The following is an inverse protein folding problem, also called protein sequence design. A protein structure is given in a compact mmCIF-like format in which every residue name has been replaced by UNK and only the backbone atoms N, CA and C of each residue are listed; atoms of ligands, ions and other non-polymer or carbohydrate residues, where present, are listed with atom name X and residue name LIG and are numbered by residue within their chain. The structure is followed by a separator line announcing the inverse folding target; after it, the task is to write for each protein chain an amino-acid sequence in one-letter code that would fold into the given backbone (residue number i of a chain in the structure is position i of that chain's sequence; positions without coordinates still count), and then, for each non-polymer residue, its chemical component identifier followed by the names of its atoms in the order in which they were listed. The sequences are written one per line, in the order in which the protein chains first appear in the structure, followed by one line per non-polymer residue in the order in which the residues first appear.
data_IF_153893495105
#
_entry.id   IF_153893495105
#
_cell.length_a   1.000
_cell.length_b   1.000
_cell.length_c   1.000
_cell.angle_alpha   90.00
_cell.angle_beta   90.00
_cell.angle_gamma   90.00
#
_symmetry.space_group_name_H-M   'P 1'
#
loop_
_entity.id
_entity.type
_entity.pdbx_description
1 polymer ?
#
# COMPACT_ATOMS: atom_id res chain seq x y z
N UNK A 1 15.73 -66.02 -4.10
CA UNK A 1 15.97 -64.41 -4.67
C UNK A 1 14.67 -63.81 -4.76
N UNK A 2 13.79 -64.72 -5.61
CA UNK A 2 12.56 -64.37 -5.98
C UNK A 2 11.98 -63.22 -4.68
N UNK A 3 11.51 -64.26 -3.47
CA UNK A 3 10.88 -63.49 -1.97
C UNK A 3 11.34 -61.70 -1.75
N UNK A 4 12.40 -61.63 -2.29
CA UNK A 4 12.90 -60.56 -1.81
C UNK A 4 12.84 -59.30 -2.83
N UNK A 5 12.88 -60.06 -4.26
CA UNK A 5 12.44 -59.33 -5.57
C UNK A 5 11.08 -58.75 -5.54
N UNK A 6 10.20 -59.47 -5.19
CA UNK A 6 9.15 -59.35 -4.64
C UNK A 6 8.52 -58.14 -4.03
N UNK A 7 9.28 -57.80 -3.03
CA UNK A 7 9.39 -57.35 -1.63
C UNK A 7 9.56 -56.18 -2.28
N UNK A 8 10.43 -55.87 -3.03
CA UNK A 8 11.36 -54.90 -3.53
C UNK A 8 10.36 -54.07 -4.44
N UNK A 9 9.45 -54.95 -5.44
CA UNK A 9 8.57 -54.39 -6.11
C UNK A 9 7.15 -53.79 -5.29
N UNK A 10 6.96 -54.57 -4.72
CA UNK A 10 5.76 -54.00 -3.68
C UNK A 10 5.91 -52.95 -3.33
N UNK A 11 7.45 -52.64 -2.94
CA UNK A 11 7.82 -51.23 -2.18
C UNK A 11 7.92 -50.26 -3.01
N UNK A 12 8.34 -50.63 -4.40
CA UNK A 12 8.57 -49.37 -5.65
C UNK A 12 6.89 -48.89 -5.82
N UNK A 13 6.02 -49.83 -5.98
CA UNK A 13 4.91 -49.63 -6.29
C UNK A 13 4.09 -48.28 -5.08
N UNK A 14 4.27 -49.17 -3.88
CA UNK A 14 4.15 -48.26 -2.68
C UNK A 14 4.40 -46.89 -2.78
N UNK A 15 6.08 -46.62 -2.86
CA UNK A 15 6.54 -45.67 -3.19
C UNK A 15 5.99 -44.42 -4.40
N UNK A 16 5.82 -45.12 -5.50
CA UNK A 16 5.09 -44.62 -6.53
C UNK A 16 3.79 -43.49 -6.26
N UNK A 17 2.42 -44.55 -5.53
CA UNK A 17 1.45 -44.41 -5.53
C UNK A 17 1.09 -43.61 -4.61
N UNK A 18 2.47 -43.24 -3.66
CA UNK A 18 2.23 -42.38 -2.84
C UNK A 18 3.24 -40.76 -2.54
N UNK A 19 4.09 -41.14 -3.71
CA UNK A 19 5.12 -40.22 -3.60
C UNK A 19 4.95 -38.84 -4.77
N UNK A 20 3.88 -39.12 -6.18
CA UNK A 20 3.04 -38.45 -6.52
C UNK A 20 2.24 -37.82 -5.74
N UNK A 21 1.38 -38.13 -5.41
CA UNK A 21 0.34 -37.30 -4.60
C UNK A 21 0.96 -36.16 -2.99
N UNK A 22 1.78 -36.98 -2.77
CA UNK A 22 2.74 -36.16 -1.56
C UNK A 22 3.31 -35.00 -2.17
N UNK A 23 4.35 -35.46 -3.33
CA UNK A 23 4.51 -34.17 -3.97
C UNK A 23 3.36 -33.26 -4.81
N UNK A 24 2.49 -33.84 -5.39
CA UNK A 24 1.89 -32.49 -5.22
C UNK A 24 1.11 -31.88 -4.14
N UNK A 25 0.74 -32.39 -2.83
CA UNK A 25 0.22 -32.01 -1.99
C UNK A 25 1.26 -31.03 -1.86
N UNK A 26 2.57 -31.10 -1.32
CA UNK A 26 3.70 -30.42 -0.80
C UNK A 26 3.88 -29.10 -1.54
N UNK A 27 4.00 -29.32 -3.17
CA UNK A 27 3.86 -28.10 -4.31
C UNK A 27 2.61 -27.25 -3.97
N UNK A 28 1.44 -28.00 -3.55
CA UNK A 28 -0.23 -27.07 -3.22
C UNK A 28 0.35 -26.26 -1.89
N UNK A 29 0.67 -27.04 -0.98
CA UNK A 29 0.73 -26.03 -0.07
C UNK A 29 1.71 -24.84 0.21
N UNK A 30 2.98 -25.29 -0.41
CA UNK A 30 4.07 -24.58 -1.09
C UNK A 30 3.80 -23.15 -1.82
N UNK A 31 2.98 -23.50 -2.60
CA UNK A 31 2.15 -22.30 -3.37
C UNK A 31 1.43 -21.54 -2.66
N UNK A 32 0.53 -22.35 -1.98
CA UNK A 32 -0.18 -20.96 -1.10
C UNK A 32 0.61 -20.55 0.22
N UNK A 33 1.68 -21.15 0.57
CA UNK A 33 2.26 -20.30 1.22
C UNK A 33 3.39 -18.97 1.10
N UNK A 34 3.76 -19.41 -0.37
CA UNK A 34 4.05 -18.62 -1.03
C UNK A 34 2.97 -17.08 -1.40
N UNK A 35 1.97 -17.59 -2.26
CA UNK A 35 0.99 -16.50 -1.90
C UNK A 35 0.60 -15.60 -0.87
N UNK A 36 0.68 -16.22 0.74
CA UNK A 36 0.20 -15.80 1.57
C UNK A 36 1.88 -14.87 1.90
N UNK A 37 2.56 -15.56 1.95
CA UNK A 37 3.88 -14.14 1.95
C UNK A 37 4.76 -13.29 0.89
N UNK A 38 3.87 -13.65 -0.38
CA UNK A 38 3.98 -12.14 -1.26
C UNK A 38 2.75 -11.22 -1.08
N UNK A 39 1.89 -11.90 -0.21
CA UNK A 39 0.86 -10.56 0.03
C UNK A 39 1.38 -9.93 1.76
N UNK A 40 1.96 -10.67 2.75
CA UNK A 40 2.81 -10.05 4.00
C UNK A 40 3.87 -9.36 3.29
N UNK A 41 4.55 -9.62 2.93
CA UNK A 41 5.95 -8.71 2.36
C UNK A 41 5.09 -6.83 1.39
N UNK A 42 4.53 -7.32 1.66
CA UNK A 42 3.87 -5.82 0.56
C UNK A 42 3.71 -5.14 1.69
N UNK A 43 2.86 -5.26 3.25
CA UNK A 43 2.63 -5.11 4.10
C UNK A 43 3.44 -4.53 5.11
N UNK A 44 4.43 -5.58 4.93
CA UNK A 44 5.83 -4.90 5.44
C UNK A 44 6.58 -3.56 4.90
N UNK A 45 6.65 -3.54 3.56
CA UNK A 45 7.22 -2.19 3.14
C UNK A 45 6.34 -1.60 3.15
N UNK A 46 5.00 -1.20 3.39
CA UNK A 46 3.80 -0.11 3.64
C UNK A 46 4.03 0.42 5.26
N UNK A 47 4.42 -0.36 5.72
CA UNK A 47 4.28 -0.19 7.56
C UNK A 47 5.86 0.52 7.49
N UNK A 48 7.26 0.17 6.87
CA UNK A 48 8.36 0.62 7.41
C UNK A 48 8.22 2.10 6.49
N UNK A 49 7.19 2.58 5.53
CA UNK A 49 7.35 3.92 4.65
C UNK A 49 6.46 4.37 5.85
N UNK A 50 5.46 3.72 6.66
CA UNK A 50 4.70 4.78 7.63
C UNK A 50 5.60 5.28 8.75
N UNK A 51 6.69 4.45 9.20
CA UNK A 51 7.17 4.66 10.34
C UNK A 51 8.22 5.85 9.86
N UNK A 52 8.84 5.44 8.29
CA UNK A 52 9.34 6.61 7.61
C UNK A 52 8.90 8.01 7.96
N UNK A 53 7.80 8.26 7.88
CA UNK A 53 6.98 9.29 7.85
C UNK A 53 6.71 10.01 8.99
N UNK A 54 6.25 9.04 9.90
CA UNK A 54 5.51 9.48 11.27
C UNK A 54 7.48 10.13 11.91
N UNK A 55 8.43 9.47 11.22
CA UNK A 55 9.74 9.90 11.75
C UNK A 55 10.02 11.78 11.58
N UNK A 56 9.69 11.89 10.19
CA UNK A 56 9.49 12.90 9.32
C UNK A 56 8.76 13.74 10.24
N UNK A 57 7.53 13.37 10.71
CA UNK A 57 6.68 14.07 11.19
C UNK A 57 7.41 14.84 12.58
N UNK A 58 8.08 13.85 13.22
CA UNK A 58 8.41 14.17 14.43
C UNK A 58 9.91 15.32 14.16
N UNK A 59 10.48 15.29 13.13
CA UNK A 59 11.96 15.72 12.79
C UNK A 59 11.55 17.41 12.61
N UNK A 60 10.82 17.65 11.77
CA UNK A 60 9.39 18.84 11.02
C UNK A 60 8.48 19.21 11.77
N UNK A 61 8.11 18.82 13.12
CA UNK A 61 7.40 18.56 14.02
C UNK A 61 6.49 20.54 14.03
N UNK A 62 7.13 21.66 12.97
CA UNK A 62 6.22 22.34 12.93
C UNK A 62 5.37 22.93 11.82
N UNK A 63 5.58 21.82 10.87
CA UNK A 63 5.02 21.51 9.57
C UNK A 63 4.27 21.19 9.72
N UNK A 64 2.50 21.15 9.38
CA UNK A 64 1.27 20.79 9.32
C UNK A 64 1.39 19.57 8.50
N UNK A 65 2.25 18.10 8.60
CA UNK A 65 2.07 16.95 8.05
C UNK A 65 1.61 16.01 9.37
N UNK A 66 1.49 16.75 10.39
CA UNK A 66 0.66 14.93 11.43
C UNK A 66 -0.61 14.87 10.69
N UNK A 67 -1.05 13.82 10.73
CA UNK A 67 -2.49 13.05 10.55
C UNK A 67 -3.33 14.15 11.34
N UNK A 68 -3.30 14.91 12.41
CA UNK A 68 -4.24 15.87 13.31
C UNK A 68 -3.46 17.31 12.69
N UNK A 69 -4.60 17.86 11.96
CA UNK A 69 -3.94 19.46 11.38
C UNK A 69 -3.97 20.74 12.53
N UNK A 70 -2.93 21.38 12.52
CA UNK A 70 -2.79 22.71 13.34
C UNK A 70 -4.28 23.30 13.27
N UNK A 71 -4.58 23.81 14.21
CA UNK A 71 -6.09 24.78 14.31
C UNK A 71 -5.55 25.90 14.08
N UNK A 72 -4.31 26.43 13.76
CA UNK A 72 -3.80 28.16 13.73
C UNK A 72 -1.98 27.30 12.81
N UNK A 73 -1.88 27.29 11.64
CA UNK A 73 -1.03 26.88 11.00
C UNK A 73 0.01 28.37 10.85
N UNK A 74 1.36 28.26 10.99
CA UNK A 74 2.26 29.37 10.91
C UNK A 74 2.29 29.40 9.61
N UNK A 75 2.92 30.72 9.25
CA UNK A 75 3.83 31.02 7.99
C UNK A 75 4.50 30.30 8.07
N UNK A 76 4.97 29.50 7.05
CA UNK A 76 6.53 29.25 6.51
C UNK A 76 7.68 29.90 6.16
N UNK A 77 8.54 29.94 5.90
CA UNK A 77 9.50 30.13 5.37
C UNK A 77 9.38 29.24 3.87
N UNK A 78 10.60 29.79 2.84
CA UNK A 78 10.55 29.19 1.52
C UNK A 78 11.17 27.72 1.82
N UNK A 79 11.90 27.29 2.60
CA UNK A 79 12.31 26.39 2.62
C UNK A 79 11.95 25.07 3.55
N UNK A 80 11.40 25.47 4.64
CA UNK A 80 9.70 25.04 5.03
C UNK A 80 8.83 24.72 4.85
N UNK A 81 8.33 25.79 3.47
CA UNK A 81 6.91 25.15 2.15
C UNK A 81 7.91 23.78 1.62
N UNK A 82 8.83 23.61 1.14
CA UNK A 82 9.71 22.58 0.35
C UNK A 82 9.71 21.53 1.09
N UNK A 83 10.09 21.87 2.62
CA UNK A 83 10.20 20.06 3.26
C UNK A 83 8.98 19.94 3.50
N UNK A 84 7.59 20.79 3.98
CA UNK A 84 6.56 20.70 3.42
C UNK A 84 6.23 19.57 2.54
N UNK A 85 6.66 20.14 1.31
CA UNK A 85 6.00 19.65 0.22
C UNK A 85 6.63 18.33 -0.32
N UNK A 86 7.75 18.14 0.41
CA UNK A 86 8.55 16.97 0.08
C UNK A 86 7.75 15.50 1.01
N UNK A 87 7.80 16.27 2.51
CA UNK A 87 6.56 15.31 3.07
C UNK A 87 5.32 14.64 2.50
N UNK A 88 4.61 15.58 1.88
CA UNK A 88 3.22 15.52 1.57
C UNK A 88 3.30 14.32 0.44
N UNK A 89 4.42 14.47 -0.48
CA UNK A 89 4.65 13.86 -1.31
C UNK A 89 4.97 12.58 -1.14
N UNK A 90 5.87 12.32 0.00
CA UNK A 90 6.13 10.83 0.48
C UNK A 90 4.61 10.08 0.84
N UNK A 91 3.62 10.97 1.17
CA UNK A 91 2.75 10.64 1.97
C UNK A 91 1.84 10.26 0.92
N UNK A 92 1.41 11.01 -0.54
CA UNK A 92 0.91 10.52 -1.47
C UNK A 92 1.49 9.54 -1.82
N UNK A 93 2.75 9.03 -2.11
CA UNK A 93 3.09 7.57 -2.32
C UNK A 93 2.54 6.59 -1.75
N UNK A 94 2.85 6.86 -0.36
CA UNK A 94 2.40 5.91 0.52
C UNK A 94 0.88 5.09 -0.30
N UNK A 95 -0.07 6.39 0.37
CA UNK A 95 -1.48 6.63 -0.19
C UNK A 95 -1.84 5.76 -1.91
N UNK A 96 -0.84 6.28 -2.96
CA UNK A 96 -1.03 4.96 -4.18
C UNK A 96 -0.67 4.32 -4.14
N UNK A 97 0.20 3.88 -2.86
CA UNK A 97 0.76 2.08 -3.08
C UNK A 97 -0.50 1.68 -2.33
N UNK A 98 -0.95 2.10 -0.97
CA UNK A 98 -2.19 1.24 -0.48
C UNK A 98 -3.37 1.06 -1.64
N UNK A 99 -3.82 2.14 -2.51
CA UNK A 99 -4.62 2.31 -3.16
C UNK A 99 -3.93 0.96 -4.20
N UNK A 100 -3.09 0.89 -5.17
CA UNK A 100 -2.85 -0.22 -5.95
C UNK A 100 -2.36 -1.39 -5.34
N UNK A 101 -2.29 -1.90 -3.80
CA UNK A 101 -2.49 -2.68 -2.90
C UNK A 101 -3.79 -3.43 -2.97
N UNK A 102 -5.28 -2.39 -2.39
CA UNK A 102 -6.54 -2.70 -2.46
C UNK A 102 -7.39 -2.98 -3.60
N UNK A 103 -6.50 -2.24 -4.70
CA UNK A 103 -7.84 -1.98 -6.12
C UNK A 103 -8.26 -3.32 -7.18
N UNK A 104 -7.20 -4.14 -6.29
CA UNK A 104 -7.33 -5.93 -7.12
C UNK A 104 -8.33 -7.06 -5.98
N UNK A 105 -8.33 -6.25 -4.95
CA UNK A 105 -8.59 -7.25 -4.14
C UNK A 105 -10.29 -7.80 -3.99
N UNK A 106 -10.32 -8.79 -3.53
CA UNK A 106 -12.01 -9.55 -3.64
C UNK A 106 -12.62 -10.00 -2.31
N UNK A 107 -11.40 -10.27 -1.33
CA UNK A 107 -11.61 -10.28 0.27
C UNK A 107 -12.26 -9.08 1.18
N UNK A 108 -13.54 -9.79 1.88
CA UNK A 108 -14.05 -8.80 2.96
C UNK A 108 -13.30 -8.14 3.55
N UNK A 109 -12.24 -8.79 4.77
CA UNK A 109 -11.37 -7.95 5.42
C UNK A 109 -10.56 -6.85 5.07
N UNK A 110 -9.87 -7.09 3.61
CA UNK A 110 -9.50 -6.17 2.85
C UNK A 110 -10.07 -4.65 2.61
N UNK A 111 -11.51 -5.01 1.71
CA UNK A 111 -12.65 -4.18 1.93
C UNK A 111 -12.43 -3.13 2.94
N UNK A 112 -12.49 -3.65 4.02
CA UNK A 112 -12.70 -2.88 5.27
C UNK A 112 -11.70 -2.43 5.93
N UNK A 113 -10.60 -2.58 5.35
CA UNK A 113 -9.72 -1.76 5.30
C UNK A 113 -8.98 -0.63 4.49
N UNK A 114 -9.88 -1.16 3.31
CA UNK A 114 -9.32 0.00 2.20
C UNK A 114 -10.18 0.93 2.62
N UNK A 115 -11.62 0.81 2.96
CA UNK A 115 -12.86 1.78 3.85
C UNK A 115 -11.83 2.94 4.63
N UNK A 116 -10.71 2.46 5.74
CA UNK A 116 -9.93 3.34 6.18
C UNK A 116 -8.97 4.13 5.53
N UNK A 117 -8.36 3.54 4.46
CA UNK A 117 -7.15 4.60 3.73
C UNK A 117 -8.34 5.36 2.80
N UNK A 118 -9.54 5.06 2.37
CA UNK A 118 -10.25 5.89 1.57
C UNK A 118 -11.07 6.94 2.01
N UNK A 119 -11.22 7.19 3.86
CA UNK A 119 -11.44 8.14 4.67
C UNK A 119 -10.30 8.92 4.59
N UNK A 120 -9.22 8.39 4.99
CA UNK A 120 -7.57 8.76 5.47
C UNK A 120 -7.23 9.96 3.99
N UNK A 121 -7.06 9.72 3.15
CA UNK A 121 -6.90 10.17 1.88
C UNK A 121 -7.68 11.41 1.61
N UNK A 122 -9.49 11.00 1.73
CA UNK A 122 -10.20 12.09 1.61
C UNK A 122 -10.03 13.37 2.88
N UNK A 123 -9.98 12.49 3.84
CA UNK A 123 -9.67 14.20 4.55
C UNK A 123 -8.54 14.70 4.59
N UNK A 124 -7.04 14.58 4.03
CA UNK A 124 -6.15 14.81 3.33
C UNK A 124 -6.52 15.56 2.71
N UNK A 125 -7.11 15.31 1.70
CA UNK A 125 -7.51 16.16 -0.30
C UNK A 125 -8.61 17.24 0.63
N UNK A 126 -8.78 17.20 1.77
CA UNK A 126 -9.83 18.61 2.00
C UNK A 126 -8.59 19.79 2.66
N UNK A 127 -7.64 19.59 3.27
CA UNK A 127 -6.48 20.32 3.77
C UNK A 127 -5.97 20.63 2.57
N UNK A 128 -5.64 22.34 2.32
CA UNK A 128 -5.01 23.31 1.81
C UNK A 128 -3.64 22.73 1.66
N UNK A 129 -2.61 22.79 2.08
CA UNK A 129 -1.52 22.40 2.20
C UNK A 129 -1.15 21.15 0.75
N UNK A 130 -1.88 20.38 1.56
CA UNK A 130 -2.00 18.85 0.96
C UNK A 130 -2.47 19.20 -0.36
N UNK A 131 -3.76 19.56 -0.73
CA UNK A 131 -4.91 19.97 -1.93
C UNK A 131 -3.48 20.78 -2.45
N UNK A 132 -3.38 21.83 -2.40
CA UNK A 132 -1.76 22.43 -3.65
C UNK A 132 -1.12 21.27 -3.64
N UNK A 133 -0.50 20.86 -3.07
CA UNK A 133 0.78 19.70 -3.34
C UNK A 133 -0.13 18.73 -4.45
N UNK A 134 -1.15 18.02 -3.83
CA UNK A 134 -2.08 17.20 -5.10
C UNK A 134 -2.39 17.93 -6.13
N UNK A 135 -2.61 19.04 -6.13
CA UNK A 135 -2.78 19.43 -7.74
C UNK A 135 -1.51 19.91 -8.98
N UNK A 136 -0.58 20.14 -7.88
CA UNK A 136 0.63 20.42 -8.30
C UNK A 136 1.56 19.16 -9.30
N UNK A 137 1.13 18.35 -8.47
CA UNK A 137 2.11 16.89 -8.21
C UNK A 137 1.49 15.60 -8.72
N UNK A 138 -0.09 15.73 -8.52
CA UNK A 138 -1.00 14.19 -8.74
C UNK A 138 -0.84 13.93 -9.94
N UNK A 139 -0.68 14.51 -10.84
CA UNK A 139 -0.76 13.89 -12.20
C UNK A 139 0.76 12.92 -12.10
N UNK A 140 1.74 13.06 -11.61
CA UNK A 140 2.68 12.67 -11.58
C UNK A 140 2.67 10.89 -11.14
N UNK A 141 1.54 10.81 -10.23
CA UNK A 141 1.03 9.24 -9.63
C UNK A 141 0.49 8.64 -10.77
N UNK A 142 0.10 7.08 -10.48
CA UNK A 142 -0.63 6.14 -11.07
C UNK A 142 -1.66 7.21 -11.47
N UNK A 143 -2.26 6.96 -12.84
CA UNK A 143 -3.58 7.60 -13.70
C UNK A 143 -4.57 7.05 -12.74
N UNK A 144 -4.92 5.94 -12.22
CA UNK A 144 -6.04 5.14 -12.20
C UNK A 144 -6.26 5.95 -10.40
N UNK A 145 -5.21 6.08 -9.68
CA UNK A 145 -5.34 6.69 -8.18
C UNK A 145 -5.69 7.97 -8.29
N UNK A 146 -4.98 8.74 -9.39
CA UNK A 146 -5.23 10.16 -9.38
C UNK A 146 -6.83 10.29 -9.75
N UNK A 147 -6.89 9.92 -10.68
CA UNK A 147 -8.25 10.16 -11.45
C UNK A 147 -9.84 9.59 -10.34
N UNK A 148 -9.15 8.53 -9.51
CA UNK A 148 -10.30 7.94 -8.47
C UNK A 148 -10.25 8.83 -7.31
N UNK A 149 -9.35 9.83 -6.96
CA UNK A 149 -9.67 10.56 -6.07
C UNK A 149 -9.65 12.14 -6.35
N UNK A 150 -9.26 12.66 -7.47
CA UNK A 150 -9.22 13.85 -8.25
C UNK A 150 -10.81 14.62 -8.27
N UNK A 151 -11.69 13.50 -8.48
CA UNK A 151 -13.10 13.60 -8.78
C UNK A 151 -13.46 14.19 -7.38
N UNK A 152 -13.27 14.02 -6.29
CA UNK A 152 -13.49 14.56 -4.98
C UNK A 152 -12.82 15.72 -4.49
N UNK A 153 -12.11 16.65 -5.31
CA UNK A 153 -11.74 17.66 -5.35
C UNK A 153 -12.99 18.76 -5.84
N UNK A 154 -13.88 19.44 -5.48
CA UNK A 154 -14.28 20.61 -5.38
C UNK A 154 -13.41 21.38 -6.31
N UNK A 155 -13.71 21.55 -7.82
CA UNK A 155 -12.90 22.80 -8.86
C UNK A 155 -13.15 23.75 -8.15
N UNK A 156 -11.75 24.00 -7.59
CA UNK A 156 -11.44 25.60 -7.27
C UNK A 156 -11.91 26.73 -8.18
N UNK A 157 -13.32 27.23 -8.17
CA UNK A 157 -13.38 28.52 -8.78
C UNK A 157 -12.21 28.93 -9.43
N UNK A 158 -12.26 29.10 -10.90
CA UNK A 158 -11.36 29.89 -11.43
C UNK A 158 -11.20 31.48 -10.72
N UNK A 159 -9.78 31.57 -10.40
CA UNK A 159 -9.68 32.92 -9.79
C UNK A 159 -9.43 33.84 -10.96
N UNK A 160 -10.68 34.33 -10.90
CA UNK A 160 -10.63 35.68 -12.34
C UNK A 160 -10.04 36.87 -11.85
N UNK A 161 -9.05 36.57 -11.55
CA UNK A 161 -7.78 38.15 -11.40
C UNK A 161 -7.96 38.75 -12.81
N UNK A 162 -8.67 40.12 -12.68
CA UNK A 162 -8.79 40.76 -13.76
C UNK A 162 -7.49 42.26 -13.89
#
# INVERSE_FOLDING_TARGET
MDVISQYLEVATFIITIMGVPAAIFIYLREQNDQRREREYGTFDALDQKYIEIQQLCLEYSELDVFDSPFSNPKKLSEEQEKQEEAILLIRISIFERAFLMYQRTTSQSKKDQWEGWELEITEWLERDNFRSVWCEHGPYFDKSFFEHFNHSIPMAAATNEA
#
